data_IF_124995048287
#
_entry.id   IF_124995048287
#
_cell.length_a   1.000
_cell.length_b   1.000
_cell.length_c   1.000
_cell.angle_alpha   90.00
_cell.angle_beta   90.00
_cell.angle_gamma   90.00
#
_symmetry.space_group_name_H-M   'P 1'
#
loop_
_entity.id
_entity.type
_entity.pdbx_description
1 polymer ?
#
# COMPACT_ATOMS: atom_id res chain seq x y z
N UNK A 1 16.23 4.85 -9.49
CA UNK A 1 16.02 3.87 -10.31
C UNK A 1 15.05 3.37 -10.03
N UNK A 2 13.49 3.35 -10.61
CA UNK A 2 12.86 2.53 -10.61
C UNK A 2 12.83 1.33 -11.11
N UNK A 3 13.01 -0.13 -10.63
CA UNK A 3 13.56 -1.08 -11.02
C UNK A 3 12.17 -1.54 -12.07
N UNK A 4 12.40 -1.93 -13.43
CA UNK A 4 11.59 -1.41 -14.43
C UNK A 4 10.05 -2.67 -14.04
N UNK A 5 10.29 -3.73 -13.90
CA UNK A 5 9.55 -4.62 -13.30
C UNK A 5 8.66 -3.81 -12.31
N UNK A 6 8.72 -2.93 -11.34
CA UNK A 6 7.86 -2.05 -10.41
C UNK A 6 7.06 -1.34 -11.26
N UNK A 7 7.91 -0.29 -11.69
CA UNK A 7 7.20 0.76 -12.77
C UNK A 7 6.15 -0.06 -13.96
N UNK A 8 6.57 -1.32 -14.32
CA UNK A 8 4.94 -1.95 -14.88
C UNK A 8 3.88 -2.50 -14.32
N UNK A 9 4.56 -2.84 -13.14
CA UNK A 9 3.22 -3.22 -11.90
C UNK A 9 2.20 -2.51 -11.51
N UNK A 10 2.97 -0.69 -11.75
CA UNK A 10 2.64 0.56 -11.07
C UNK A 10 1.32 0.55 -12.45
N UNK A 11 1.46 0.66 -13.53
CA UNK A 11 0.69 1.09 -14.64
C UNK A 11 0.11 -0.02 -14.87
N UNK A 12 0.34 -0.88 -14.30
CA UNK A 12 -1.06 -2.01 -14.45
C UNK A 12 -1.67 -2.10 -13.50
N UNK A 13 -1.50 -1.80 -12.01
CA UNK A 13 -2.40 -1.45 -11.07
C UNK A 13 -3.70 0.10 -11.36
N UNK A 14 -2.51 1.17 -11.88
CA UNK A 14 -3.75 2.07 -12.03
C UNK A 14 -4.39 1.90 -13.56
N UNK A 15 -4.24 0.97 -14.27
CA UNK A 15 -5.26 0.52 -15.41
C UNK A 15 -6.37 -0.01 -14.89
N UNK A 16 -6.74 -0.83 -13.25
CA UNK A 16 -7.50 -1.49 -12.57
C UNK A 16 -8.62 -0.14 -12.93
N UNK A 17 -9.89 -0.62 -12.38
CA UNK A 17 -11.06 -0.11 -11.83
C UNK A 17 -10.92 0.81 -10.46
N UNK A 18 -11.60 1.66 -10.46
CA UNK A 18 -11.51 3.03 -9.35
C UNK A 18 -11.44 2.07 -8.16
N UNK A 19 -12.57 0.82 -8.59
CA UNK A 19 -13.37 0.37 -6.75
C UNK A 19 -12.67 -0.88 -6.90
N UNK A 20 -11.40 -1.45 -6.74
CA UNK A 20 -11.21 -2.74 -6.61
C UNK A 20 -10.85 -3.39 -5.42
N UNK A 21 -11.81 -4.33 -4.41
CA UNK A 21 -11.33 -4.17 -2.78
C UNK A 21 -9.81 -4.90 -2.44
N UNK A 22 -8.80 -4.88 -3.67
CA UNK A 22 -7.55 -5.93 -3.21
C UNK A 22 -6.98 -4.46 -3.69
N UNK A 23 -7.01 -3.35 -3.56
CA UNK A 23 -6.05 -2.60 -4.53
C UNK A 23 -6.95 -1.07 -3.81
N UNK A 24 -6.26 -0.25 -3.37
CA UNK A 24 -6.13 0.92 -2.51
C UNK A 24 -5.21 2.06 -2.52
N UNK A 25 -5.71 3.00 -3.32
CA UNK A 25 -4.73 4.12 -3.76
C UNK A 25 -4.58 5.59 -2.52
N UNK A 26 -3.51 5.81 -1.93
CA UNK A 26 -3.46 6.86 -0.91
C UNK A 26 -2.89 8.26 -2.02
N UNK A 27 -2.81 9.24 -1.65
CA UNK A 27 -2.25 10.44 -1.64
C UNK A 27 -1.06 10.79 -0.75
N UNK A 28 -1.07 10.31 0.57
CA UNK A 28 -0.23 10.51 1.53
C UNK A 28 -0.41 9.55 2.59
N UNK A 29 -0.15 9.72 3.93
CA UNK A 29 -0.49 8.57 5.13
C UNK A 29 -1.53 8.89 5.41
N UNK A 30 -2.75 7.97 5.96
CA UNK A 30 -3.97 8.13 6.71
C UNK A 30 -2.96 7.51 7.95
N UNK A 31 -3.86 8.31 9.36
CA UNK A 31 -3.65 8.08 10.25
C UNK A 31 -3.12 6.63 10.89
N UNK A 32 -2.25 6.10 11.69
CA UNK A 32 -1.46 4.70 11.93
C UNK A 32 -2.70 3.90 12.19
N UNK A 33 -3.51 3.91 13.31
CA UNK A 33 -4.44 3.33 13.42
C UNK A 33 -5.69 2.62 12.11
N UNK A 34 -5.59 3.60 11.38
CA UNK A 34 -6.42 3.33 10.32
C UNK A 34 -5.57 2.38 9.18
N UNK A 35 -4.29 2.54 9.07
CA UNK A 35 -3.45 1.53 7.89
C UNK A 35 -3.70 -0.02 8.26
N UNK A 36 -3.77 -0.68 9.37
CA UNK A 36 -4.02 -1.80 9.49
C UNK A 36 -5.16 -2.37 9.69
N UNK A 37 -6.40 -1.51 9.64
CA UNK A 37 -7.77 -1.83 9.17
C UNK A 37 -7.41 -1.66 7.54
N UNK A 38 -6.99 -0.81 6.58
CA UNK A 38 -7.11 -0.71 5.38
C UNK A 38 -6.22 -2.05 5.20
N UNK A 39 -4.94 -2.47 5.43
CA UNK A 39 -4.49 -3.71 5.24
C UNK A 39 -5.64 -4.91 5.24
N UNK A 40 -6.08 -5.08 6.51
CA UNK A 40 -7.16 -5.89 6.72
C UNK A 40 -8.50 -6.16 5.82
N UNK A 41 -8.38 -4.97 5.50
CA UNK A 41 -9.77 -4.91 4.44
C UNK A 41 -9.29 -4.91 3.13
N UNK A 42 -7.95 -5.15 2.55
CA UNK A 42 -7.48 -5.16 1.13
C UNK A 42 -6.92 -6.54 1.19
N UNK A 43 -6.82 -7.38 2.42
CA UNK A 43 -6.44 -8.73 2.73
C UNK A 43 -7.68 -9.40 2.49
N UNK A 44 -8.64 -9.15 2.98
CA UNK A 44 -10.31 -9.85 3.29
C UNK A 44 -10.40 -9.83 0.95
N UNK A 45 -10.52 -8.81 1.01
CA UNK A 45 -10.80 -7.72 -0.84
C UNK A 45 -9.71 -8.85 -1.46
N UNK A 46 -9.01 -9.43 -1.26
CA UNK A 46 -8.05 -9.90 -2.63
C UNK A 46 -8.32 -11.27 -2.37
N UNK A 47 -8.68 -12.04 -1.43
CA UNK A 47 -9.04 -13.32 -1.09
C UNK A 47 -10.38 -13.68 -1.67
N UNK A 48 -11.35 -12.99 -1.18
CA UNK A 48 -12.43 -12.57 -2.39
C UNK A 48 -12.55 -12.45 -3.62
N UNK A 49 -11.65 -11.81 -4.06
CA UNK A 49 -11.08 -11.40 -5.46
C UNK A 49 -10.32 -12.49 -6.25
N UNK A 50 -9.95 -13.21 -5.44
CA UNK A 50 -8.66 -14.59 -5.85
C UNK A 50 -7.62 -14.04 -6.46
N UNK A 51 -7.29 -13.03 -5.58
CA UNK A 51 -5.57 -12.51 -5.91
C UNK A 51 -4.85 -12.63 -5.10
N UNK A 52 -3.66 -13.44 -5.70
CA UNK A 52 -2.48 -13.58 -4.96
C UNK A 52 -2.15 -12.32 -3.89
N UNK A 53 -2.14 -11.26 -3.89
CA UNK A 53 -1.99 -10.24 -3.08
C UNK A 53 -2.84 -8.77 -2.99
N UNK A 54 -2.87 -8.29 -2.12
CA UNK A 54 -3.37 -6.92 -2.09
C UNK A 54 -2.50 -5.81 -2.01
N UNK A 55 -3.18 -4.72 -2.67
CA UNK A 55 -2.21 -3.72 -2.97
C UNK A 55 -2.49 -2.19 -2.08
N UNK A 56 -1.37 -1.56 -1.37
CA UNK A 56 -1.78 -0.45 -1.04
C UNK A 56 -0.79 0.75 -1.55
N UNK A 57 -1.10 1.64 -2.55
CA UNK A 57 -0.41 2.61 -2.83
C UNK A 57 0.08 3.58 -2.74
N UNK A 58 0.75 4.60 -2.00
CA UNK A 58 0.79 5.90 -1.62
C UNK A 58 1.52 6.86 -2.70
N UNK A 59 1.01 7.79 -2.59
CA UNK A 59 1.67 8.92 -3.89
C UNK A 59 0.60 9.13 -5.24
N UNK A 60 -0.31 8.57 -5.11
CA UNK A 60 -1.58 8.60 -6.27
C UNK A 60 -2.64 8.95 -5.96
N UNK A 61 -3.12 10.05 -6.04
CA UNK A 61 -5.12 10.11 -5.90
C UNK A 61 -5.89 9.42 -6.44
N UNK A 62 -7.01 9.07 -5.65
CA UNK A 62 -7.36 7.69 -5.44
C UNK A 62 -8.82 8.38 -6.65
N UNK A 63 -9.28 9.24 -6.87
CA UNK A 63 -10.44 9.85 -7.54
C UNK A 63 -9.77 10.07 -9.36
N UNK A 64 -8.65 10.35 -9.29
CA UNK A 64 -8.08 10.83 -10.91
C UNK A 64 -7.12 9.32 -11.56
N UNK A 65 -6.60 8.68 -10.47
CA UNK A 65 -5.63 7.99 -10.68
C UNK A 65 -4.30 8.52 -10.92
N UNK A 66 -4.15 9.65 -10.46
CA UNK A 66 -3.12 10.95 -10.99
C UNK A 66 -1.80 10.26 -10.05
N UNK A 67 -0.70 10.14 -10.30
CA UNK A 67 1.04 10.05 -10.05
C UNK A 67 1.37 10.98 -9.65
N UNK A 68 0.86 11.39 -8.16
CA UNK A 68 1.06 12.88 -7.65
C UNK A 68 2.67 13.03 -6.91
N UNK A 69 2.94 11.81 -6.50
CA UNK A 69 3.81 11.57 -5.74
C UNK A 69 3.73 11.55 -3.97
N UNK A 70 4.34 11.04 -3.12
CA UNK A 70 4.62 11.60 -2.05
C UNK A 70 5.98 11.45 -1.41
N UNK A 71 5.85 12.41 -0.35
CA UNK A 71 7.25 12.43 -0.04
C UNK A 71 7.09 11.43 1.56
N UNK A 72 6.10 10.63 1.94
CA UNK A 72 6.01 9.90 2.63
C UNK A 72 6.68 8.16 1.93
N UNK A 73 7.78 8.16 3.07
CA UNK A 73 8.47 6.77 3.12
C UNK A 73 7.78 5.91 4.27
N UNK A 74 7.41 4.72 3.45
CA UNK A 74 7.19 4.03 4.56
C UNK A 74 8.05 2.96 5.70
N UNK A 75 9.53 3.26 4.66
CA UNK A 75 11.16 2.72 6.02
C UNK A 75 11.14 3.74 6.73
N UNK A 76 10.63 5.06 6.61
CA UNK A 76 11.45 6.16 7.82
C UNK A 76 9.85 6.49 8.48
N UNK A 77 8.46 6.44 8.36
CA UNK A 77 7.33 6.06 9.50
C UNK A 77 7.57 6.07 10.60
N UNK A 78 6.93 6.20 11.41
CA UNK A 78 7.20 5.73 13.07
C UNK A 78 5.70 5.74 13.52
N UNK A 79 5.11 4.74 14.29
CA UNK A 79 4.15 4.96 15.13
C UNK A 79 4.76 5.06 16.67
N UNK A 80 4.52 6.11 17.67
CA UNK A 80 5.44 6.64 18.57
C UNK A 80 6.66 6.47 18.88
N UNK A 81 6.81 5.64 19.28
CA UNK A 81 8.75 5.55 19.21
C UNK A 81 9.19 3.93 18.23
N UNK A 82 8.41 3.18 17.92
CA UNK A 82 8.41 2.25 17.13
C UNK A 82 8.23 2.95 15.43
N UNK A 83 8.96 2.09 14.43
CA UNK A 83 9.40 2.16 12.93
C UNK A 83 7.47 1.31 12.69
N UNK A 84 7.18 2.35 11.67
CA UNK A 84 5.90 1.54 11.64
C UNK A 84 5.95 0.13 10.78
N UNK A 85 7.10 -0.15 9.96
CA UNK A 85 7.14 -1.52 9.82
C UNK A 85 7.07 -2.77 10.31
N UNK A 86 7.65 -2.69 11.60
CA UNK A 86 7.85 -3.16 13.09
C UNK A 86 6.57 -3.19 13.35
N UNK A 87 5.79 -2.51 13.82
CA UNK A 87 4.38 -1.97 14.66
C UNK A 87 3.35 -2.68 13.63
N UNK A 88 3.34 -2.42 12.05
CA UNK A 88 2.23 -3.10 11.07
C UNK A 88 2.71 -5.09 11.49
N UNK A 89 3.88 -5.52 11.40
CA UNK A 89 4.40 -6.61 11.79
C UNK A 89 3.95 -7.23 12.93
N UNK A 90 3.99 -6.27 14.17
CA UNK A 90 3.54 -6.87 15.35
C UNK A 90 1.97 -6.77 15.22
N UNK A 91 0.76 -6.21 14.84
CA UNK A 91 -0.54 -6.03 14.39
C UNK A 91 -1.00 -7.43 13.78
N UNK A 92 -0.16 -7.44 12.60
CA UNK A 92 -0.56 -8.75 11.22
C UNK A 92 0.14 -10.03 11.87
N UNK A 93 1.06 -10.55 12.73
CA UNK A 93 2.06 -12.00 12.97
C UNK A 93 0.88 -13.34 12.81
N UNK A 94 -0.43 -12.84 13.21
CA UNK A 94 -0.78 -13.64 13.50
C UNK A 94 -1.98 -14.56 12.28
N UNK A 95 -1.51 -13.97 11.12
CA UNK A 95 -2.94 -14.20 9.86
C UNK A 95 -2.29 -14.38 8.16
N UNK A 96 -1.41 -13.21 7.99
CA UNK A 96 -0.57 -12.58 7.23
C UNK A 96 0.76 -12.20 6.91
N UNK A 97 1.61 -13.05 5.68
CA UNK A 97 3.12 -12.68 5.75
C UNK A 97 3.30 -11.17 4.74
N UNK A 98 3.82 -10.42 4.90
CA UNK A 98 3.78 -8.89 4.38
C UNK A 98 4.85 -8.61 4.11
N UNK A 99 4.65 -7.87 2.69
CA UNK A 99 6.55 -7.30 2.35
C UNK A 99 6.00 -5.28 1.91
N UNK A 100 7.19 -4.26 2.12
CA UNK A 100 6.84 -3.67 1.98
C UNK A 100 8.09 -3.46 0.95
N UNK A 101 8.07 -2.17 -0.12
CA UNK A 101 8.62 -1.92 -0.82
C UNK A 101 8.60 -0.48 -1.03
N UNK A 102 9.94 0.88 -0.40
CA UNK A 102 9.15 2.17 -0.93
C UNK A 102 9.51 2.21 -2.74
N UNK A 103 8.23 3.33 -3.11
CA UNK A 103 8.59 3.45 -4.59
C UNK A 103 9.91 5.20 -4.68
N UNK A 104 10.83 5.35 -4.75
CA UNK A 104 11.15 6.32 -4.66
C UNK A 104 10.76 6.86 -6.07
N UNK A 105 9.73 7.76 -5.97
CA UNK A 105 9.82 8.75 -7.66
C UNK A 105 11.02 9.53 -7.31
N UNK A 106 12.60 9.60 -7.94
CA UNK A 106 12.93 10.30 -8.67
C UNK A 106 13.15 10.57 -10.17
#
# INVERSE_FOLDING_TARGET
>A
MIQPELSNLLYELCAQPQEEPWLEFKLNIAEHDVIGQYISAISNGATISNKAFGYLVWGIENETHAIKGTQFSFRNAKEGHQDLELWLRHLTTNYFPWKSTNMNCE
#
